data_IF_994185633250
#
_entry.id   IF_994185633250
#
_cell.length_a   1.000
_cell.length_b   1.000
_cell.length_c   1.000
_cell.angle_alpha   90.00
_cell.angle_beta   90.00
_cell.angle_gamma   90.00
#
_symmetry.space_group_name_H-M   'P 1'
#
loop_
_entity.id
_entity.type
_entity.pdbx_description
1 polymer ?
#
# COMPACT_ATOMS: atom_id res chain seq x y z
N UNK A 1 -28.12 35.17 -19.28
CA UNK A 1 -29.00 34.12 -18.36
C UNK A 1 -27.75 33.52 -17.70
N UNK A 2 -27.65 33.26 -16.92
CA UNK A 2 -26.58 33.02 -15.63
C UNK A 2 -27.18 31.39 -14.87
N UNK A 3 -26.28 30.69 -15.44
CA UNK A 3 -26.17 28.97 -15.08
C UNK A 3 -25.74 28.62 -13.56
N UNK A 4 -26.07 27.82 -12.86
CA UNK A 4 -25.92 27.98 -11.31
C UNK A 4 -24.71 26.87 -10.88
N UNK A 5 -23.47 27.53 -10.61
CA UNK A 5 -22.50 27.04 -10.22
C UNK A 5 -22.71 25.93 -9.74
N UNK A 6 -22.95 24.49 -9.69
CA UNK A 6 -22.70 22.93 -9.35
C UNK A 6 -21.35 23.21 -7.99
N UNK A 7 -22.06 23.75 -6.94
CA UNK A 7 -21.15 23.31 -5.74
C UNK A 7 -20.64 22.29 -5.38
N UNK A 8 -18.97 21.69 -5.15
CA UNK A 8 -18.80 20.31 -5.20
C UNK A 8 -18.67 19.88 -3.57
N UNK A 9 -19.46 19.31 -3.90
CA UNK A 9 -19.34 18.67 -2.16
C UNK A 9 -18.30 17.07 -2.33
N UNK A 10 -17.34 17.74 -1.38
CA UNK A 10 -16.45 16.19 -1.23
C UNK A 10 -16.70 15.33 -0.82
N UNK A 11 -16.54 14.03 -1.15
CA UNK A 11 -17.28 12.89 -1.27
C UNK A 11 -16.38 12.63 0.78
N UNK A 12 -16.85 12.06 1.41
CA UNK A 12 -16.74 11.66 2.56
C UNK A 12 -15.69 10.31 2.38
N UNK A 13 -14.83 10.50 3.08
CA UNK A 13 -13.86 9.01 2.98
C UNK A 13 -14.06 7.39 3.29
N UNK A 14 -15.78 7.26 3.28
CA UNK A 14 -16.15 6.09 2.96
C UNK A 14 -16.52 5.46 1.28
N UNK A 15 -16.02 6.72 0.62
CA UNK A 15 -16.11 6.60 -1.22
C UNK A 15 -14.65 6.29 -1.98
N UNK A 16 -13.71 6.52 -0.96
CA UNK A 16 -12.11 5.57 -1.27
C UNK A 16 -12.70 4.42 -0.90
N UNK A 17 -13.32 3.23 -0.21
CA UNK A 17 -13.46 2.43 0.49
C UNK A 17 -14.85 1.91 -1.01
N UNK A 18 -15.47 2.38 -1.43
CA UNK A 18 -16.25 2.12 -2.62
C UNK A 18 -15.78 1.60 -3.95
N UNK A 19 -14.71 2.46 -4.13
CA UNK A 19 -13.81 2.07 -5.28
C UNK A 19 -13.18 1.14 -5.18
N UNK A 20 -12.58 0.61 -3.92
CA UNK A 20 -11.54 -0.42 -3.31
C UNK A 20 -12.29 -1.51 -3.72
N UNK A 21 -13.76 -1.62 -2.81
CA UNK A 21 -14.71 -2.65 -3.06
C UNK A 21 -15.28 -3.09 -4.73
N UNK A 22 -15.04 -1.82 -5.79
CA UNK A 22 -15.23 -1.99 -7.24
C UNK A 22 -14.03 -2.94 -7.62
N UNK A 23 -13.21 -2.70 -7.30
CA UNK A 23 -11.72 -3.28 -7.83
C UNK A 23 -11.41 -4.60 -7.35
N UNK A 24 -11.80 -4.67 -6.27
CA UNK A 24 -12.04 -6.08 -4.98
C UNK A 24 -13.03 -7.09 -5.67
N UNK A 25 -14.33 -6.59 -6.08
CA UNK A 25 -14.97 -7.79 -6.58
C UNK A 25 -15.09 -8.48 -7.56
N UNK A 26 -14.08 -10.10 -7.17
CA UNK A 26 -14.38 -10.82 -8.16
C UNK A 26 -13.70 -12.07 -7.16
N UNK A 27 -12.83 -12.10 -6.24
CA UNK A 27 -12.98 -13.25 -5.69
C UNK A 27 -13.72 -13.96 -4.46
N UNK A 28 -15.15 -13.45 -4.59
CA UNK A 28 -16.31 -14.22 -4.30
C UNK A 28 -17.30 -15.03 -4.75
N UNK A 29 -16.92 -15.11 -6.19
CA UNK A 29 -17.96 -15.50 -7.34
C UNK A 29 -17.67 -16.68 -7.94
N UNK A 30 -16.62 -17.86 -7.47
CA UNK A 30 -15.63 -18.79 -8.25
C UNK A 30 -16.37 -20.15 -7.39
N UNK A 31 -16.93 -20.14 -6.26
CA UNK A 31 -17.22 -21.10 -5.06
C UNK A 31 -18.95 -20.88 -5.12
N UNK A 32 -19.92 -20.75 -6.01
CA UNK A 32 -21.14 -21.46 -6.12
C UNK A 32 -21.89 -21.16 -8.11
N UNK A 33 -21.83 -22.50 -8.25
CA UNK A 33 -22.80 -22.95 -8.69
C UNK A 33 -22.88 -22.27 -9.86
N UNK A 34 -22.50 -22.67 -11.55
CA UNK A 34 -23.70 -22.45 -12.53
C UNK A 34 -23.82 -24.36 -12.69
N UNK A 35 -25.27 -24.14 -12.92
CA UNK A 35 -26.22 -25.52 -13.04
C UNK A 35 -26.26 -26.27 -14.42
N UNK A 36 -25.51 -26.88 -15.67
CA UNK A 36 -26.25 -28.03 -16.44
C UNK A 36 -25.76 -27.21 -17.90
N UNK A 37 -24.65 -28.24 -18.21
CA UNK A 37 -24.89 -29.32 -19.89
C UNK A 37 -24.13 -29.90 -19.56
N UNK A 38 -24.09 -31.24 -19.87
CA UNK A 38 -23.70 -32.53 -19.79
C UNK A 38 -23.24 -33.09 -20.52
N UNK A 39 -22.01 -33.68 -21.01
CA UNK A 39 -21.51 -35.21 -22.09
C UNK A 39 -20.65 -35.09 -21.66
N UNK A 40 -20.29 -36.66 -21.79
CA UNK A 40 -19.31 -37.79 -20.89
C UNK A 40 -18.27 -38.50 -21.48
N UNK A 41 -17.42 -39.10 -20.11
CA UNK A 41 -16.08 -39.60 -20.54
C UNK A 41 -14.86 -39.02 -21.40
N UNK A 42 -13.54 -39.38 -20.21
CA UNK A 42 -13.17 -40.23 -19.27
C UNK A 42 -11.64 -40.01 -18.48
N UNK A 43 -11.07 -40.76 -17.95
CA UNK A 43 -9.99 -40.33 -16.89
C UNK A 43 -8.74 -40.59 -17.30
N UNK A 44 -7.74 -39.70 -16.65
CA UNK A 44 -6.44 -40.25 -17.05
C UNK A 44 -5.47 -38.88 -16.31
N UNK A 45 -4.48 -38.60 -15.65
CA UNK A 45 -4.02 -39.62 -14.69
C UNK A 45 -3.28 -38.72 -13.41
N UNK A 46 -2.92 -39.37 -12.69
CA UNK A 46 -2.15 -38.57 -11.11
C UNK A 46 -0.92 -38.13 -12.05
N UNK A 47 -0.78 -37.30 -11.21
CA UNK A 47 0.58 -36.47 -10.65
C UNK A 47 0.84 -35.72 -9.36
N UNK A 48 1.34 -36.96 -8.38
CA UNK A 48 1.76 -36.26 -7.25
C UNK A 48 2.88 -35.21 -7.10
N UNK A 49 2.63 -34.18 -6.79
CA UNK A 49 3.75 -33.01 -6.00
C UNK A 49 3.73 -33.16 -4.77
N UNK A 50 4.95 -33.76 -4.47
CA UNK A 50 5.56 -33.79 -3.45
C UNK A 50 6.21 -32.57 -2.63
N UNK A 51 6.10 -32.51 -1.63
CA UNK A 51 6.09 -31.50 -0.71
C UNK A 51 7.62 -31.63 -0.04
N UNK A 52 8.53 -30.21 -0.29
CA UNK A 52 9.50 -29.48 0.59
C UNK A 52 9.90 -28.28 0.24
N UNK A 53 9.97 -27.51 0.87
CA UNK A 53 10.90 -26.04 1.00
C UNK A 53 9.97 -24.92 1.69
N UNK A 54 10.24 -24.21 2.86
CA UNK A 54 10.42 -23.74 3.93
C UNK A 54 10.58 -22.43 3.54
N UNK A 55 10.35 -21.16 3.19
CA UNK A 55 10.73 -19.83 4.02
C UNK A 55 10.71 -19.01 2.78
N UNK A 56 9.31 -18.40 2.60
CA UNK A 56 8.79 -17.02 2.90
C UNK A 56 7.36 -17.08 2.62
N UNK A 57 6.81 -16.51 4.06
CA UNK A 57 5.38 -16.01 4.17
C UNK A 57 4.97 -14.86 3.38
N UNK A 58 5.28 -14.67 1.90
CA UNK A 58 4.52 -13.93 1.37
C UNK A 58 3.65 -12.66 1.91
N UNK A 59 3.95 -11.59 2.08
CA UNK A 59 2.84 -10.94 3.09
C UNK A 59 1.39 -11.12 1.57
N UNK A 60 0.42 -11.09 2.42
CA UNK A 60 -0.61 -11.43 1.67
C UNK A 60 -1.27 -10.09 0.52
N UNK A 61 -0.71 -8.85 0.87
CA UNK A 61 -0.64 -7.52 -0.12
C UNK A 61 0.72 -7.41 -0.98
N UNK A 62 1.66 -7.71 -0.10
CA UNK A 62 3.23 -7.84 -1.62
C UNK A 62 2.12 -8.90 -3.03
N UNK A 63 1.68 -9.89 -2.33
CA UNK A 63 1.15 -10.54 -3.34
C UNK A 63 0.01 -9.97 -4.11
N UNK A 64 -1.01 -9.54 -3.42
CA UNK A 64 -1.82 -8.48 -3.78
C UNK A 64 -1.57 -7.13 -4.89
N UNK A 65 -0.37 -6.59 -4.34
CA UNK A 65 0.07 -5.43 -5.51
C UNK A 65 0.73 -6.03 -6.38
N UNK A 66 1.26 -7.50 -6.55
CA UNK A 66 1.64 -7.88 -7.86
C UNK A 66 0.42 -8.37 -8.61
N UNK A 67 -0.30 -8.72 -7.89
CA UNK A 67 -1.40 -9.13 -9.01
C UNK A 67 -2.16 -7.87 -9.74
N UNK A 68 -2.20 -6.96 -8.96
CA UNK A 68 -2.67 -5.29 -9.36
C UNK A 68 -1.79 -4.49 -10.67
N UNK A 69 -0.53 -4.91 -10.37
CA UNK A 69 0.30 -4.89 -11.72
C UNK A 69 -0.19 -6.28 -12.69
N UNK A 70 0.18 -6.92 -12.34
CA UNK A 70 0.03 -7.99 -13.26
C UNK A 70 -1.52 -7.98 -14.17
N UNK A 71 -2.46 -7.60 -13.42
CA UNK A 71 -3.77 -7.00 -14.46
C UNK A 71 -3.79 -5.65 -14.90
N UNK A 72 -3.19 -5.10 -14.72
CA UNK A 72 -2.99 -3.53 -15.78
C UNK A 72 -3.06 -4.17 -17.20
N UNK A 73 -2.70 -5.30 -17.93
CA UNK A 73 -2.86 -5.33 -19.42
C UNK A 73 -4.83 -5.64 -19.62
N UNK A 74 -5.12 -6.07 -18.29
CA UNK A 74 -6.79 -6.27 -18.40
C UNK A 74 -7.26 -5.02 -18.10
N UNK A 75 -6.71 -4.35 -17.25
CA UNK A 75 -7.65 -2.69 -17.23
C UNK A 75 -7.45 -2.16 -18.05
N UNK A 76 -6.72 -2.04 -18.73
CA UNK A 76 -6.56 -0.69 -19.70
C UNK A 76 -7.62 -1.72 -21.19
N UNK A 77 -7.91 -2.79 -21.35
CA UNK A 77 -8.86 -3.34 -22.21
C UNK A 77 -10.48 -3.46 -21.26
N UNK A 78 -10.28 -3.21 -20.16
CA UNK A 78 -11.73 -2.86 -19.56
C UNK A 78 -12.09 -1.49 -19.52
N UNK A 79 -11.42 -0.80 -19.83
CA UNK A 79 -11.37 0.68 -20.27
C UNK A 79 -11.93 1.13 -21.52
N UNK A 80 -11.62 0.23 -22.47
CA UNK A 80 -11.42 0.45 -24.02
C UNK A 80 -11.23 -0.98 -24.64
N UNK A 81 -12.31 -1.99 -24.79
CA UNK A 81 -12.22 -3.18 -25.27
C UNK A 81 -11.72 -2.65 -26.90
N UNK A 82 -11.90 -2.08 -27.34
CA UNK A 82 -11.25 -1.61 -29.11
C UNK A 82 -10.17 -1.18 -28.58
N UNK A 83 -9.67 -0.69 -28.08
CA UNK A 83 -8.26 -0.20 -27.97
C UNK A 83 -6.73 -1.33 -28.20
N UNK A 84 -5.93 -1.10 -28.95
CA UNK A 84 -5.21 -2.10 -28.95
C UNK A 84 -3.35 -1.65 -28.76
N UNK A 85 -3.15 -2.53 -27.18
CA UNK A 85 -1.95 -2.23 -26.76
C UNK A 85 -0.83 -3.08 -27.30
N UNK A 86 0.47 -2.62 -27.57
CA UNK A 86 1.26 -3.84 -27.70
C UNK A 86 1.88 -4.70 -26.56
N UNK A 87 1.99 -5.74 -25.83
CA UNK A 87 2.43 -6.31 -24.83
C UNK A 87 3.51 -6.02 -24.43
N UNK A 88 4.13 -5.47 -25.04
CA UNK A 88 5.84 -4.86 -25.10
C UNK A 88 5.35 -4.06 -23.96
N UNK A 89 4.44 -2.91 -24.72
CA UNK A 89 4.43 -1.45 -23.95
C UNK A 89 3.56 -1.90 -22.37
N UNK A 90 2.23 -2.62 -21.83
CA UNK A 90 2.19 -3.46 -21.24
C UNK A 90 2.96 -4.02 -20.35
N UNK A 91 4.15 -4.75 -20.94
CA UNK A 91 5.01 -5.74 -19.80
C UNK A 91 6.24 -4.37 -19.63
N UNK A 92 6.38 -2.80 -20.01
CA UNK A 92 7.26 -2.28 -19.38
C UNK A 92 6.42 -1.48 -18.63
N UNK A 93 5.38 -0.98 -18.78
CA UNK A 93 4.46 -0.33 -17.69
C UNK A 93 4.74 -1.26 -16.51
N UNK A 94 4.34 -2.45 -16.76
CA UNK A 94 4.48 -3.06 -15.06
C UNK A 94 5.72 -3.29 -14.84
N UNK A 95 6.61 -3.70 -15.34
CA UNK A 95 8.50 -3.20 -14.46
C UNK A 95 8.34 -1.63 -13.96
N UNK A 96 7.85 -0.77 -14.66
CA UNK A 96 8.28 0.40 -14.26
C UNK A 96 7.08 0.70 -12.83
N UNK A 97 6.07 -0.11 -12.82
CA UNK A 97 5.36 -0.16 -11.07
C UNK A 97 6.05 -0.88 -10.18
N UNK A 98 6.61 -2.17 -10.81
CA UNK A 98 7.51 -3.13 -10.11
C UNK A 98 8.60 -1.86 -9.67
N UNK A 99 9.25 -1.52 -10.37
CA UNK A 99 10.01 -0.30 -9.70
C UNK A 99 10.09 0.57 -8.94
N UNK A 100 8.79 0.85 -8.59
CA UNK A 100 8.17 2.25 -7.89
C UNK A 100 7.34 1.52 -6.53
N UNK A 101 7.86 0.49 -6.11
CA UNK A 101 7.27 -0.07 -5.40
C UNK A 101 7.58 -0.18 -3.79
N UNK A 102 7.09 0.53 -3.09
CA UNK A 102 7.46 1.02 -1.81
C UNK A 102 8.87 2.59 -2.32
N UNK A 103 8.44 3.31 -3.31
CA UNK A 103 9.22 4.84 -3.09
C UNK A 103 8.64 5.62 -3.13
N UNK A 104 7.05 5.47 -2.78
CA UNK A 104 6.36 7.07 -3.09
C UNK A 104 5.54 6.78 -1.72
N UNK A 105 5.12 8.57 -1.27
CA UNK A 105 4.98 9.05 -0.05
C UNK A 105 3.88 9.29 -0.45
N UNK A 106 2.69 9.46 0.74
CA UNK A 106 1.54 9.96 0.76
C UNK A 106 1.22 11.31 0.26
N UNK A 107 2.42 11.98 -0.41
CA UNK A 107 2.35 13.46 -0.42
C UNK A 107 1.86 13.66 -1.90
N UNK A 108 0.59 14.02 -2.05
CA UNK A 108 0.61 14.96 -3.52
C UNK A 108 -0.06 16.40 -2.99
N UNK A 109 0.78 17.07 -4.05
CA UNK A 109 0.68 18.47 -3.72
C UNK A 109 -0.81 19.24 -4.53
N UNK A 110 -1.34 20.24 -4.17
CA UNK A 110 -2.90 20.17 -4.35
C UNK A 110 -3.03 21.23 -5.56
N UNK A 111 -2.14 21.77 -6.15
CA UNK A 111 -1.84 22.38 -7.27
C UNK A 111 -1.73 21.16 -8.06
N UNK A 112 -0.98 20.42 -8.38
CA UNK A 112 -1.15 19.37 -9.72
C UNK A 112 -2.29 18.34 -9.49
N UNK A 113 -3.20 18.18 -8.46
CA UNK A 113 -4.52 17.90 -8.36
C UNK A 113 -5.46 18.53 -9.25
N UNK A 114 -5.34 20.09 -9.55
CA UNK A 114 -5.89 20.89 -9.79
C UNK A 114 -6.06 21.49 -11.08
N UNK A 115 -4.48 21.21 -11.43
CA UNK A 115 -4.23 21.33 -12.78
C UNK A 115 -4.73 19.83 -14.05
N UNK A 116 -4.51 18.64 -13.17
CA UNK A 116 -5.02 17.51 -14.26
C UNK A 116 -6.30 17.63 -13.84
N UNK A 117 -7.07 17.97 -13.01
CA UNK A 117 -8.13 17.95 -13.21
C UNK A 117 -8.88 18.77 -14.23
N UNK A 118 -8.32 20.08 -14.42
CA UNK A 118 -8.69 20.88 -15.91
C UNK A 118 -8.29 20.67 -17.08
N UNK A 119 -6.92 19.83 -16.87
CA UNK A 119 -6.76 19.49 -18.36
C UNK A 119 -7.92 18.18 -18.64
N UNK A 120 -8.44 17.51 -17.71
CA UNK A 120 -9.68 16.09 -17.89
C UNK A 120 -10.81 16.90 -18.50
N UNK A 121 -11.40 18.11 -17.68
CA UNK A 121 -12.46 18.74 -17.90
C UNK A 121 -12.22 19.03 -19.68
N UNK A 122 -11.37 19.90 -19.50
CA UNK A 122 -11.25 20.52 -20.94
C UNK A 122 -11.38 19.48 -22.15
N UNK A 123 -10.16 18.36 -22.39
CA UNK A 123 -10.58 17.15 -23.08
C UNK A 123 -11.66 16.56 -23.81
N UNK A 124 -12.50 15.99 -21.97
CA UNK A 124 -13.84 15.51 -21.92
C UNK A 124 -14.53 16.70 -22.92
N UNK A 125 -14.94 17.77 -22.57
CA UNK A 125 -15.26 18.76 -23.04
C UNK A 125 -15.44 19.31 -24.81
N UNK A 126 -14.16 18.78 -25.03
CA UNK A 126 -13.67 19.00 -26.95
C UNK A 126 -13.84 18.17 -27.78
N UNK A 127 -14.46 16.49 -26.82
CA UNK A 127 -13.98 15.25 -27.06
C UNK A 127 -12.94 15.54 -28.32
N UNK A 128 -12.00 15.63 -28.01
CA UNK A 128 -10.56 15.88 -29.00
C UNK A 128 -9.12 15.61 -28.00
N UNK A 129 -8.28 14.93 -28.32
CA UNK A 129 -6.83 14.88 -27.78
C UNK A 129 -6.12 15.45 -28.61
N UNK A 130 -5.56 16.63 -28.31
CA UNK A 130 -4.57 17.21 -29.32
C UNK A 130 -3.36 16.99 -28.53
N UNK A 131 -2.11 17.09 -29.40
CA UNK A 131 -0.70 16.91 -28.57
C UNK A 131 -0.11 17.64 -27.62
N UNK A 132 -0.64 19.15 -27.49
CA UNK A 132 -0.47 19.95 -26.62
C UNK A 132 -1.23 19.68 -25.39
N UNK A 133 -2.35 18.80 -25.11
CA UNK A 133 -3.41 18.56 -24.23
C UNK A 133 -2.67 17.03 -23.29
N UNK A 134 -2.44 16.28 -24.82
CA UNK A 134 -1.39 14.84 -24.38
C UNK A 134 -0.26 15.50 -23.51
N UNK A 135 0.48 16.34 -24.24
CA UNK A 135 2.05 16.50 -23.73
C UNK A 135 1.64 17.06 -22.38
N UNK A 136 0.43 18.01 -22.14
CA UNK A 136 0.57 18.74 -20.85
C UNK A 136 -0.08 17.53 -19.74
N UNK A 137 -0.82 16.76 -19.79
CA UNK A 137 -1.74 15.62 -19.27
C UNK A 137 -0.77 14.70 -18.53
N UNK A 138 0.78 14.53 -19.68
CA UNK A 138 1.34 13.17 -19.21
C UNK A 138 2.79 14.29 -18.37
N UNK A 139 2.86 15.58 -18.94
CA UNK A 139 3.90 16.44 -17.77
C UNK A 139 2.93 16.26 -16.10
N UNK A 140 2.02 16.90 -15.94
CA UNK A 140 1.37 16.77 -15.15
C UNK A 140 1.07 15.39 -13.89
N UNK A 141 0.97 14.26 -15.00
CA UNK A 141 0.88 12.99 -14.44
C UNK A 141 2.44 12.59 -13.55
N UNK A 142 3.56 13.00 -14.19
CA UNK A 142 5.07 12.49 -14.06
C UNK A 142 5.12 13.43 -12.90
N UNK A 143 4.70 14.94 -12.84
CA UNK A 143 4.96 15.84 -11.73
C UNK A 143 4.40 15.28 -10.28
N UNK A 144 3.18 14.71 -10.93
CA UNK A 144 2.28 14.08 -9.44
C UNK A 144 3.02 12.75 -8.82
N UNK A 145 3.24 11.76 -10.01
CA UNK A 145 4.55 11.02 -9.08
C UNK A 145 5.72 11.41 -8.32
N UNK A 146 6.52 12.20 -9.44
CA UNK A 146 7.73 12.69 -8.53
C UNK A 146 7.78 13.35 -7.31
N UNK A 147 6.08 14.45 -7.20
CA UNK A 147 6.36 15.22 -5.99
C UNK A 147 6.02 13.92 -5.00
N UNK A 148 5.19 13.23 -5.09
CA UNK A 148 5.12 11.75 -4.31
C UNK A 148 6.38 10.70 -3.99
N UNK A 149 7.22 11.70 -4.89
CA UNK A 149 8.76 10.46 -4.36
C UNK A 149 9.37 9.54 -5.33
N UNK A 150 8.58 9.74 -6.15
CA UNK A 150 8.85 8.57 -7.56
C UNK A 150 10.27 9.10 -7.71
N UNK A 151 10.95 8.08 -8.41
CA UNK A 151 12.24 8.17 -8.86
C UNK A 151 11.67 8.83 -10.20
N UNK A 152 12.89 9.73 -10.61
CA UNK A 152 12.39 10.41 -11.96
C UNK A 152 12.85 9.65 -13.22
N UNK A 153 13.78 8.67 -13.40
CA UNK A 153 14.16 7.72 -14.35
C UNK A 153 13.20 6.84 -14.44
N UNK A 154 12.15 6.47 -13.49
CA UNK A 154 11.63 5.10 -13.31
C UNK A 154 9.87 6.20 -14.05
N UNK A 155 10.12 7.69 -13.52
CA UNK A 155 9.03 8.04 -13.69
C UNK A 155 9.07 8.07 -15.00
N UNK A 156 9.68 8.93 -15.63
CA UNK A 156 10.14 9.03 -17.32
C UNK A 156 9.98 7.63 -18.09
N UNK A 157 10.36 6.80 -17.61
CA UNK A 157 9.90 5.44 -18.73
C UNK A 157 8.63 5.34 -18.30
N UNK A 158 7.91 5.19 -17.19
CA UNK A 158 5.97 5.39 -17.11
C UNK A 158 5.41 6.51 -18.28
N UNK A 159 5.91 7.35 -18.05
CA UNK A 159 5.76 8.42 -19.18
C UNK A 159 5.55 8.25 -20.43
N UNK A 160 6.76 7.45 -20.72
CA UNK A 160 7.16 7.22 -22.14
C UNK A 160 5.89 6.21 -22.81
N UNK A 161 5.62 5.15 -21.65
CA UNK A 161 4.99 3.84 -22.42
C UNK A 161 3.13 4.59 -21.79
N UNK A 162 2.97 5.39 -21.10
CA UNK A 162 1.35 6.14 -21.26
C UNK A 162 1.48 7.13 -22.10
N UNK A 163 2.59 7.58 -23.36
CA UNK A 163 2.10 8.10 -24.15
C UNK A 163 1.98 7.57 -25.46
N UNK A 164 2.58 6.25 -25.44
CA UNK A 164 2.12 4.72 -26.20
C UNK A 164 0.97 4.36 -26.44
N UNK A 165 0.58 4.15 -25.19
CA UNK A 165 -0.40 3.46 -25.17
C UNK A 165 -1.80 5.09 -25.31
N UNK A 166 -1.50 6.38 -24.73
CA UNK A 166 -2.69 7.15 -25.65
C UNK A 166 -2.24 7.14 -26.66
N UNK A 167 -1.17 6.87 -27.59
CA UNK A 167 -0.94 7.02 -29.32
C UNK A 167 -1.96 5.71 -29.77
N UNK A 168 -1.93 4.48 -29.53
CA UNK A 168 -3.10 3.26 -29.45
C UNK A 168 -4.18 3.58 -29.02
N UNK A 169 -4.72 4.20 -28.31
CA UNK A 169 -6.17 5.08 -28.14
C UNK A 169 -6.44 5.77 -29.00
N UNK A 170 -5.93 6.74 -28.75
CA UNK A 170 -5.60 7.88 -30.12
C UNK A 170 -6.21 7.20 -31.69
N UNK A 171 -5.21 5.90 -31.82
CA UNK A 171 -5.68 5.32 -33.15
C UNK A 171 -6.95 4.40 -33.17
N UNK A 172 -7.07 3.62 -32.32
CA UNK A 172 -8.01 2.23 -32.52
C UNK A 172 -9.18 2.41 -31.48
N UNK A 173 -9.16 3.72 -30.50
CA UNK A 173 -10.68 3.65 -29.82
C UNK A 173 -11.45 4.44 -30.16
N UNK A 174 -13.09 4.04 -30.18
CA UNK A 174 -14.31 4.38 -30.30
C UNK A 174 -14.38 5.84 -29.89
N UNK A 175 -13.53 5.56 -29.00
CA UNK A 175 -13.73 7.44 -28.04
C UNK A 175 -12.86 7.75 -27.32
N UNK A 176 -11.90 8.19 -27.74
CA UNK A 176 -9.85 8.46 -27.54
C UNK A 176 -9.94 9.40 -26.59
N UNK A 177 -10.91 10.32 -25.99
CA UNK A 177 -10.97 11.15 -24.82
C UNK A 177 -10.99 10.65 -23.69
N UNK A 178 -12.31 10.13 -23.57
CA UNK A 178 -12.60 8.96 -22.52
C UNK A 178 -11.35 8.05 -22.25
N UNK A 179 -10.77 7.21 -23.43
CA UNK A 179 -9.64 6.14 -23.57
C UNK A 179 -8.74 7.01 -22.77
N UNK A 180 -8.09 7.41 -23.32
CA UNK A 180 -6.84 8.33 -23.00
C UNK A 180 -6.85 8.80 -21.57
N UNK A 181 -7.74 10.23 -21.18
CA UNK A 181 -8.37 10.28 -20.04
C UNK A 181 -8.65 9.14 -18.30
N UNK A 182 -8.88 8.33 -18.72
CA UNK A 182 -9.24 6.89 -17.87
C UNK A 182 -7.83 6.35 -17.90
N UNK A 183 -7.26 5.96 -18.46
CA UNK A 183 -5.61 5.09 -18.73
C UNK A 183 -4.79 6.26 -17.71
N UNK A 184 -4.79 7.49 -17.97
CA UNK A 184 -4.02 8.19 -16.91
C UNK A 184 -4.62 8.16 -15.29
N UNK A 185 -5.95 8.20 -14.95
CA UNK A 185 -6.37 8.60 -13.67
C UNK A 185 -5.89 6.93 -13.45
N UNK A 186 -6.41 6.16 -14.35
CA UNK A 186 -5.84 4.35 -13.75
C UNK A 186 -4.39 3.67 -13.35
N UNK A 187 -3.59 4.50 -14.30
CA UNK A 187 -2.33 5.03 -13.98
C UNK A 187 -1.54 5.46 -12.95
N UNK A 188 -2.27 6.43 -12.49
CA UNK A 188 -1.53 7.46 -11.08
C UNK A 188 -2.72 6.63 -9.84
N UNK A 189 -3.55 6.11 -10.40
CA UNK A 189 -3.87 5.42 -9.18
C UNK A 189 -3.15 3.68 -8.34
N UNK A 190 -2.75 3.16 -9.91
CA UNK A 190 -1.85 1.67 -10.17
C UNK A 190 -0.52 2.37 -9.35
N UNK A 191 -0.33 2.96 -9.54
CA UNK A 191 1.27 4.02 -9.62
C UNK A 191 1.35 4.17 -8.00
N UNK A 192 0.47 4.82 -7.11
CA UNK A 192 0.20 5.29 -6.19
C UNK A 192 0.17 4.28 -5.12
N UNK A 193 -1.02 3.14 -5.63
CA UNK A 193 -1.49 2.01 -4.71
C UNK A 193 0.29 1.19 -4.41
N UNK A 194 0.16 0.76 -5.13
CA UNK A 194 1.35 0.17 -5.26
C UNK A 194 2.69 0.79 -4.70
N UNK A 195 2.79 1.91 -5.34
CA UNK A 195 4.31 2.64 -5.23
C UNK A 195 4.06 2.96 -3.42
N UNK A 196 2.98 3.53 -2.98
CA UNK A 196 3.14 3.95 -1.66
C UNK A 196 3.96 3.09 -0.45
N UNK A 197 4.54 3.80 0.21
CA UNK A 197 5.10 3.16 1.21
C UNK A 197 4.60 2.81 2.44
N UNK A 198 4.48 2.14 3.71
CA UNK A 198 4.02 2.21 4.46
C UNK A 198 5.02 2.93 5.77
N UNK A 199 4.75 3.87 6.51
CA UNK A 199 5.62 4.53 7.16
C UNK A 199 6.12 3.86 8.45
N UNK A 200 7.39 3.60 8.72
CA UNK A 200 7.97 2.68 9.33
C UNK A 200 7.82 3.57 10.97
N UNK A 201 7.47 3.07 11.78
CA UNK A 201 7.09 3.07 13.25
C UNK A 201 8.76 3.67 13.70
N UNK A 202 8.47 4.83 14.59
CA UNK A 202 9.86 4.87 15.99
C UNK A 202 10.00 3.51 16.55
N UNK A 203 11.40 4.03 17.13
CA UNK A 203 11.82 2.78 17.97
C UNK A 203 10.75 2.20 19.05
N UNK A 204 11.12 1.39 19.54
CA UNK A 204 9.88 0.66 20.78
C UNK A 204 10.63 1.66 22.08
N UNK A 205 9.56 2.84 22.46
CA UNK A 205 9.76 3.58 24.02
C UNK A 205 9.40 2.70 24.48
N UNK A 206 10.05 2.70 25.90
CA UNK A 206 9.19 1.98 27.14
C UNK A 206 8.69 3.39 27.84
N UNK A 207 7.47 2.70 28.82
CA UNK A 207 6.67 3.86 29.10
C UNK A 207 7.66 4.44 30.64
N UNK A 208 8.00 5.95 30.51
CA UNK A 208 8.10 6.39 30.90
C UNK A 208 8.64 6.11 32.69
N UNK A 209 6.96 6.24 32.96
CA UNK A 209 6.86 5.62 34.70
C UNK A 209 7.98 4.40 35.17
N UNK A 210 8.01 3.42 34.40
CA UNK A 210 8.72 2.13 33.98
C UNK A 210 10.24 1.71 34.44
N UNK A 211 10.71 3.21 33.09
CA UNK A 211 12.20 3.28 33.32
C UNK A 211 12.80 3.63 34.60
N UNK A 212 13.61 3.04 34.78
CA UNK A 212 15.03 3.03 35.98
C UNK A 212 16.19 3.75 35.96
N UNK A 213 16.16 3.94 34.75
CA UNK A 213 17.51 4.66 33.90
C UNK A 213 16.97 5.59 32.93
N UNK A 214 16.19 6.91 33.24
CA UNK A 214 15.87 7.89 32.82
C UNK A 214 17.38 8.45 31.62
N UNK A 215 17.34 8.76 30.51
CA UNK A 215 18.74 9.23 30.18
C UNK A 215 19.50 7.96 29.47
N UNK A 216 19.10 6.87 29.99
CA UNK A 216 20.30 5.86 28.89
C UNK A 216 19.15 5.00 28.06
N UNK A 217 20.12 3.79 27.97
CA UNK A 217 18.97 2.60 27.34
C UNK A 217 18.28 2.47 28.59
N UNK A 218 16.72 2.00 27.64
CA UNK A 218 15.59 1.63 29.30
C UNK A 218 15.74 0.19 30.25
N UNK A 219 16.04 0.63 31.36
CA UNK A 219 15.81 -0.36 32.22
C UNK A 219 14.49 -0.78 33.15
N UNK A 220 14.13 -1.73 33.32
CA UNK A 220 12.75 -1.66 34.26
C UNK A 220 13.03 -3.37 35.07
N UNK A 221 12.45 -3.21 36.45
CA UNK A 221 12.03 -4.12 36.90
C UNK A 221 10.51 -5.13 36.48
N UNK A 222 9.97 -4.55 35.80
CA UNK A 222 8.57 -5.10 35.02
C UNK A 222 8.91 -6.05 34.53
N UNK A 223 8.59 -7.39 34.44
CA UNK A 223 8.74 -8.44 33.33
C UNK A 223 7.64 -8.44 32.36
N UNK A 224 6.73 -7.53 32.69
CA UNK A 224 5.30 -7.48 31.56
C UNK A 224 5.50 -5.45 31.25
N UNK A 225 6.73 -5.21 30.55
CA UNK A 225 6.93 -3.63 29.89
C UNK A 225 5.79 -3.34 28.99
N UNK A 226 5.48 -1.89 29.44
CA UNK A 226 4.80 -1.51 28.35
C UNK A 226 5.60 -0.20 27.80
N UNK A 227 5.36 -0.40 26.38
CA UNK A 227 5.76 0.48 25.58
C UNK A 227 4.77 1.39 25.25
N UNK A 228 5.02 2.51 24.72
CA UNK A 228 4.33 4.04 23.86
C UNK A 228 5.48 4.67 22.91
N UNK A 229 4.01 5.23 22.29
CA UNK A 229 5.14 6.23 21.19
C UNK A 229 3.59 6.73 20.65
N UNK A 230 4.06 7.05 19.23
CA UNK A 230 3.17 7.45 18.08
C UNK A 230 3.44 7.19 16.72
N UNK A 231 2.22 6.65 16.42
CA UNK A 231 2.55 6.04 14.78
C UNK A 231 0.88 6.61 13.92
N UNK A 232 1.01 6.36 12.90
CA UNK A 232 -0.37 6.57 12.24
C UNK A 232 -1.45 6.00 12.67
N UNK A 233 -2.98 6.42 12.62
CA UNK A 233 -4.03 6.18 13.69
C UNK A 233 -4.50 5.25 12.46
N UNK A 234 -5.37 4.09 13.26
CA UNK A 234 -5.70 2.93 12.88
C UNK A 234 -4.52 1.46 12.54
N UNK A 235 -3.36 2.78 12.80
CA UNK A 235 -2.56 1.11 11.93
C UNK A 235 -2.13 -0.18 13.19
N UNK A 236 -1.87 -1.02 13.27
CA UNK A 236 -1.58 -2.34 14.22
C UNK A 236 0.30 -1.32 14.29
N UNK A 237 0.52 -1.63 15.87
CA UNK A 237 1.97 -1.50 16.15
C UNK A 237 1.89 -2.91 16.52
N UNK A 238 3.12 -3.52 16.49
CA UNK A 238 3.94 -4.74 16.88
C UNK A 238 5.73 -4.51 17.43
N UNK A 239 5.61 -4.69 18.41
CA UNK A 239 7.15 -4.51 19.03
C UNK A 239 7.75 -6.03 18.93
N UNK A 240 9.01 -6.36 18.82
CA UNK A 240 9.55 -7.77 18.53
C UNK A 240 10.75 -7.99 18.43
N UNK A 241 10.94 -9.13 18.70
CA UNK A 241 12.37 -9.35 19.70
C UNK A 241 13.04 -9.22 18.24
N UNK A 242 14.51 -8.62 18.26
CA UNK A 242 15.19 -8.98 17.15
C UNK A 242 16.04 -9.98 17.35
N UNK A 243 16.23 -10.70 18.08
CA UNK A 243 16.91 -12.24 18.47
C UNK A 243 16.21 -13.61 17.49
N UNK A 244 15.03 -13.32 17.57
CA UNK A 244 14.14 -14.37 17.11
C UNK A 244 12.59 -14.25 16.39
N UNK A 245 12.75 -12.64 15.99
CA UNK A 245 11.51 -12.28 15.40
C UNK A 245 10.03 -12.04 15.97
N UNK A 246 10.18 -12.66 17.44
CA UNK A 246 8.93 -13.02 18.53
C UNK A 246 8.58 -11.66 18.25
N UNK A 247 6.93 -11.41 18.26
CA UNK A 247 6.04 -10.20 18.57
C UNK A 247 5.93 -10.36 20.35
N UNK A 248 6.51 -9.48 21.33
CA UNK A 248 6.23 -9.24 22.46
C UNK A 248 5.24 -8.17 22.70
N UNK A 249 4.92 -7.42 21.42
CA UNK A 249 3.42 -6.77 22.41
C UNK A 249 3.41 -6.47 21.26
N UNK A 250 1.59 -5.98 21.20
CA UNK A 250 0.63 -5.86 19.84
C UNK A 250 -0.40 -5.24 19.98
N UNK A 251 -0.70 -3.93 19.31
CA UNK A 251 -1.87 -2.63 19.54
C UNK A 251 -1.80 -2.21 18.59
N UNK A 252 -2.92 -1.25 18.71
CA UNK A 252 -3.46 0.08 17.34
C UNK A 252 -3.37 1.00 18.05
N UNK A 253 -2.91 1.43 17.12
CA UNK A 253 -2.47 3.56 17.50
C UNK A 253 -3.68 4.43 17.48
N UNK A 254 -4.32 4.45 18.06
CA UNK A 254 -5.77 4.63 18.44
C UNK A 254 -5.79 6.46 17.97
N UNK A 255 -6.64 7.47 18.06
CA UNK A 255 -6.75 8.51 17.55
C UNK A 255 -6.60 9.45 18.75
N UNK A 256 -5.36 10.15 18.77
CA UNK A 256 -4.56 11.13 17.44
C UNK A 256 -3.60 10.46 17.04
N UNK A 257 -3.23 9.22 17.01
CA UNK A 257 -2.11 8.57 16.37
C UNK A 257 -0.79 8.16 18.03
N UNK A 258 -1.48 7.84 19.05
CA UNK A 258 -1.03 7.52 20.11
C UNK A 258 -1.37 5.89 20.17
N UNK A 259 -0.01 5.12 20.55
CA UNK A 259 -0.60 3.74 21.49
C UNK A 259 0.24 3.44 22.88
N UNK A 260 -0.56 2.91 23.23
CA UNK A 260 0.49 2.04 24.76
C UNK A 260 0.33 0.64 24.16
N UNK A 261 0.95 -0.26 23.87
CA UNK A 261 0.88 -1.69 24.30
C UNK A 261 1.86 -2.68 25.41
N UNK A 262 1.39 -3.40 26.10
CA UNK A 262 2.13 -3.95 27.16
C UNK A 262 2.78 -5.56 25.83
N UNK A 263 3.67 -5.75 26.90
CA UNK A 263 4.08 -7.52 26.48
C UNK A 263 3.01 -8.32 27.31
N UNK A 264 2.63 -8.95 26.06
CA UNK A 264 2.09 -10.41 26.10
C UNK A 264 2.22 -11.37 27.08
N UNK A 265 3.24 -11.79 26.93
CA UNK A 265 3.83 -12.82 28.07
C UNK A 265 4.76 -11.92 28.92
N UNK A 266 5.14 -12.97 29.96
CA UNK A 266 6.04 -12.32 31.06
C UNK A 266 7.39 -12.65 30.51
N UNK A 267 8.20 -11.44 30.51
CA UNK A 267 9.28 -11.67 30.09
C UNK A 267 10.84 -11.71 31.55
N UNK A 268 11.71 -12.18 31.17
CA UNK A 268 12.91 -13.02 32.14
C UNK A 268 13.69 -12.17 32.70
N UNK A 269 14.37 -11.78 33.35
CA UNK A 269 15.65 -10.85 33.42
C UNK A 269 16.92 -11.32 32.17
N UNK A 270 17.55 -9.88 31.65
CA UNK A 270 17.71 -10.40 30.47
C UNK A 270 17.81 -8.92 30.13
N UNK A 271 18.56 -8.60 28.55
CA UNK A 271 18.90 -7.81 27.84
C UNK A 271 17.96 -8.50 26.46
N UNK A 272 17.21 -7.41 25.94
CA UNK A 272 16.04 -7.28 25.07
C UNK A 272 16.47 -6.71 23.67
N UNK A 273 17.30 -6.88 22.63
CA UNK A 273 16.98 -5.86 21.44
C UNK A 273 15.18 -5.58 20.57
N UNK A 274 14.68 -4.65 20.79
CA UNK A 274 13.47 -4.57 20.56
C UNK A 274 13.35 -3.59 19.24
N UNK A 275 12.51 -4.12 18.41
CA UNK A 275 12.16 -3.25 16.70
C UNK A 275 11.01 -3.24 16.96
N UNK A 276 10.27 -2.57 16.18
CA UNK A 276 8.91 -2.19 15.69
C UNK A 276 8.42 -2.40 14.38
N UNK A 277 6.80 -2.60 14.33
CA UNK A 277 6.71 -3.06 12.73
C UNK A 277 5.11 -2.32 12.92
N UNK A 278 4.86 -1.86 12.17
CA UNK A 278 3.63 -1.19 11.80
C UNK A 278 2.88 -2.09 10.62
N UNK A 279 1.56 -2.46 10.78
CA UNK A 279 0.55 -2.81 9.70
C UNK A 279 -0.89 -2.21 9.45
N UNK A 280 -0.85 -2.26 8.01
CA UNK A 280 -2.35 -1.42 7.82
C UNK A 280 -3.39 -2.43 8.62
N UNK A 281 -4.80 -1.85 7.82
CA UNK A 281 -6.10 -2.12 8.49
C UNK A 281 -6.00 -3.44 7.43
N UNK A 282 -5.50 -3.09 6.38
CA UNK A 282 -5.64 -4.08 5.22
C UNK A 282 -4.65 -5.57 4.76
N UNK A 283 -3.38 -5.17 5.96
CA UNK A 283 -2.75 -5.79 6.39
C UNK A 283 -1.31 -6.04 5.75
N UNK A 284 -0.61 -4.32 5.38
CA UNK A 284 0.42 -4.60 4.69
C UNK A 284 0.93 -4.20 5.70
N UNK A 285 2.48 -4.29 5.47
CA UNK A 285 3.52 -4.01 6.81
C UNK A 285 4.65 -3.23 6.35
N UNK A 286 5.04 -2.11 7.24
CA UNK A 286 6.57 -1.57 6.98
C UNK A 286 7.44 -1.98 7.18
N UNK A 287 8.91 -1.63 6.96
CA UNK A 287 9.93 -1.35 7.28
C UNK A 287 9.80 -1.79 8.87
N UNK A 288 11.10 -2.31 9.28
CA UNK A 288 11.49 -2.42 10.96
C UNK A 288 12.14 -1.09 11.55
N UNK A 289 11.41 -0.48 12.38
CA UNK A 289 12.15 0.18 12.79
C UNK A 289 13.69 0.29 13.31
N UNK A 290 14.05 1.42 13.66
CA UNK A 290 15.52 1.17 14.76
C UNK A 290 15.37 0.39 15.80
N UNK A 291 16.35 0.17 16.45
CA UNK A 291 15.99 -1.08 17.23
C UNK A 291 16.37 -0.24 18.64
N UNK A 292 15.79 -0.65 19.66
CA UNK A 292 16.17 -0.05 21.17
C UNK A 292 16.62 -1.00 21.95
N UNK A 293 17.71 -1.02 23.28
CA UNK A 293 18.10 -2.49 24.16
C UNK A 293 17.25 -1.91 25.29
N UNK A 294 16.32 -2.94 25.80
CA UNK A 294 16.33 -3.01 27.08
C UNK A 294 16.67 -4.12 28.01
N UNK A 295 16.71 -3.54 29.05
CA UNK A 295 17.12 -4.67 30.11
C UNK A 295 15.81 -4.86 31.24
N UNK A 296 15.47 -6.00 31.45
CA UNK A 296 14.92 -6.25 32.28
C UNK A 296 15.50 -6.94 33.53
N UNK A 297 15.42 -6.01 34.61
CA UNK A 297 16.02 -6.96 36.05
C UNK A 297 15.02 -7.55 36.99
N UNK A 298 15.95 -8.45 37.54
CA UNK A 298 15.03 -8.80 39.11
C UNK A 298 14.68 -7.72 39.58
N UNK A 299 13.08 -8.09 40.60
CA UNK A 299 12.72 -7.18 41.21
C UNK A 299 13.75 -6.98 42.40
N UNK A 300 13.89 -6.05 42.99
CA UNK A 300 14.90 -5.90 44.28
C UNK A 300 14.47 -6.97 45.41
N UNK A 301 14.58 -8.43 45.85
CA UNK A 301 14.39 -9.03 46.68
C UNK A 301 13.83 -8.61 48.31
N UNK A 302 12.93 -8.25 48.47
CA UNK A 302 12.66 -7.38 49.88
C UNK A 302 12.62 -8.74 50.89
N UNK A 303 13.92 -9.02 50.99
CA UNK A 303 14.84 -9.82 52.67
C UNK A 303 13.98 -9.02 53.55
N UNK A 304 12.43 -9.39 54.29
CA UNK A 304 11.41 -9.11 55.24
C UNK A 304 13.08 -9.52 56.05
N UNK A 305 13.12 -9.46 57.01
CA UNK A 305 14.14 -9.26 58.47
C UNK A 305 13.17 -9.37 59.20
N UNK A 306 12.65 -10.61 59.97
CA UNK A 306 11.91 -10.77 61.55
C UNK A 306 12.75 -10.24 62.36
N UNK A 307 13.36 -9.06 62.66
CA UNK A 307 13.70 -8.59 64.03
C UNK A 307 13.17 -7.36 64.82
#
# INVERSE_FOLDING_TARGET
MDRPKRRFIPLPAESQEFLEDRLCMTTSQLAGGLPGLGQQMTPQATQTSTVAGFGSTSNPLSVRRETRIERVPASFHEIDPTQRIPSETTAAIQDDLRALMNTLDSRTQHSQRAAMNSLFRSMISTNSVSTQSLAALNKVFGEMLISAGGNPAIVASLQANMLKVSQAAIQSSTQPSFAVTNNYVFMYFAATTVGTAIPTPPAPTLVPRMNQNPGGDPVTSSRRPQFTGRYQQGMIVEILNVADGSVIARGVSQSPGRFTVAASAVMNPGQYTLTARGTTPAGEVSELSPWTTLTITSSPTTTRSLA
#
